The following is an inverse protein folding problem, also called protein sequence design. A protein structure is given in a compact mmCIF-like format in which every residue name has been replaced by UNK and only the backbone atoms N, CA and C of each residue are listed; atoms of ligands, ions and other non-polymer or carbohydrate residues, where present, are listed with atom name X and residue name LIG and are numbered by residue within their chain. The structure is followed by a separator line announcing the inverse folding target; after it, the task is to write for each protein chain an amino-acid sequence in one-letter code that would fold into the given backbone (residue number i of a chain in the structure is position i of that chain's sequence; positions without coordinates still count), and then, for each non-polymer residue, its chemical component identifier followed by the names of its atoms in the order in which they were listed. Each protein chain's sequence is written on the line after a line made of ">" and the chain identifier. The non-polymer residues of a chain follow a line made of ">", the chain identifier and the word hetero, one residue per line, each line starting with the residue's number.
data_IF_863983835484
#
_entry.id   IF_863983835484
#
_cell.length_a   1.000
_cell.length_b   1.000
_cell.length_c   1.000
_cell.angle_alpha   90.00
_cell.angle_beta   90.00
_cell.angle_gamma   90.00
#
_symmetry.space_group_name_H-M   'P 1'
#
loop_
_entity.id
_entity.type
_entity.pdbx_description
1 polymer ?
#
# COMPACT_ATOMS: atom_id res chain seq x y z
N UNK A 1 12.61 17.21 -0.24
CA UNK A 1 12.55 15.89 -0.71
C UNK A 1 13.90 15.47 -1.75
N UNK A 2 14.23 14.41 -1.39
CA UNK A 2 15.64 13.48 -2.58
C UNK A 2 13.99 13.30 -4.40
N UNK A 3 15.07 13.69 -5.01
CA UNK A 3 14.46 12.83 -5.78
C UNK A 3 14.13 11.39 -5.89
N UNK A 4 12.94 11.42 -6.77
CA UNK A 4 12.19 9.58 -6.91
C UNK A 4 13.10 8.70 -7.60
N UNK A 5 14.20 8.13 -7.53
CA UNK A 5 14.77 7.24 -8.12
C UNK A 5 14.18 5.95 -8.65
N UNK A 6 13.51 5.16 -7.88
CA UNK A 6 12.85 3.97 -7.99
C UNK A 6 11.63 3.96 -7.14
N UNK A 7 10.98 2.97 -7.68
CA UNK A 7 9.41 2.15 -6.99
C UNK A 7 9.56 1.01 -7.29
N UNK A 8 8.04 0.85 -6.47
CA UNK A 8 8.17 -0.77 -6.13
C UNK A 8 6.78 -1.02 -6.44
N UNK A 9 6.36 -1.81 -7.45
CA UNK A 9 5.06 -2.34 -8.13
C UNK A 9 4.77 -2.59 -6.31
N UNK A 10 2.84 -2.80 -6.45
CA UNK A 10 2.11 -3.41 -5.07
C UNK A 10 2.26 -4.77 -5.06
N UNK A 11 3.13 -5.83 -5.64
CA UNK A 11 3.12 -7.58 -5.50
C UNK A 11 4.48 -7.52 -4.93
N UNK A 12 5.74 -6.31 -5.34
CA UNK A 12 6.59 -6.72 -4.59
C UNK A 12 6.76 -5.57 -3.61
N UNK A 13 6.09 -4.38 -3.03
CA UNK A 13 5.68 -4.30 -2.00
C UNK A 13 5.55 -5.20 -0.86
N UNK A 14 4.65 -5.97 -1.21
CA UNK A 14 4.05 -6.84 -0.42
C UNK A 14 5.11 -8.09 0.09
N UNK A 15 5.65 -8.36 -0.72
CA UNK A 15 7.02 -9.39 -0.70
C UNK A 15 7.62 -9.01 0.36
N UNK A 16 8.31 -7.38 0.01
CA UNK A 16 8.93 -6.67 0.83
C UNK A 16 8.80 -6.16 2.27
N UNK A 17 7.43 -6.18 2.64
CA UNK A 17 6.71 -6.55 3.95
C UNK A 17 6.51 -7.64 4.67
N UNK A 18 6.75 -8.44 3.92
CA UNK A 18 6.22 -9.81 4.33
C UNK A 18 4.54 -9.86 4.54
N UNK A 19 3.66 -8.71 3.76
CA UNK A 19 2.53 -8.77 3.55
C UNK A 19 1.61 -9.57 2.53
N UNK A 20 -0.10 -9.56 2.57
CA UNK A 20 -0.36 -10.31 1.76
C UNK A 20 -0.79 -8.91 0.52
N UNK A 21 -0.35 -9.19 -0.88
CA UNK A 21 -0.62 -8.15 -2.14
C UNK A 21 -2.82 -7.78 -1.91
N UNK A 22 -3.34 -8.64 -1.38
CA UNK A 22 -4.81 -8.57 -1.28
C UNK A 22 -4.82 -7.40 -0.53
N UNK A 23 -4.25 -7.64 1.12
CA UNK A 23 -4.17 -6.78 1.88
C UNK A 23 -4.25 -5.54 1.35
N UNK A 24 -2.95 -5.19 0.70
CA UNK A 24 -2.21 -3.86 -0.29
C UNK A 24 -3.14 -3.81 -1.04
N UNK A 25 -3.96 -4.17 -1.74
CA UNK A 25 -5.15 -3.60 -2.43
C UNK A 25 -6.35 -3.00 -1.61
N UNK A 26 -6.12 -3.83 -0.66
CA UNK A 26 -7.29 -2.75 0.01
C UNK A 26 -6.98 -1.49 0.93
N UNK A 27 -5.67 -1.38 1.02
CA UNK A 27 -5.00 -0.16 1.93
C UNK A 27 -4.82 0.68 1.07
N UNK A 28 -4.07 0.38 0.33
CA UNK A 28 -3.80 1.40 -1.12
C UNK A 28 -4.74 2.58 -0.98
N UNK A 29 -5.71 2.23 -1.40
CA UNK A 29 -6.97 3.14 -1.69
C UNK A 29 -7.00 4.33 -0.60
N UNK A 30 -6.95 4.64 0.16
CA UNK A 30 -6.74 5.10 1.57
C UNK A 30 -5.39 6.62 1.13
N UNK A 31 -4.25 5.78 0.46
CA UNK A 31 -3.64 6.62 0.42
C UNK A 31 -3.60 7.46 -1.00
N UNK A 32 -2.90 8.79 -0.74
CA UNK A 32 -3.01 9.91 -1.92
C UNK A 32 -1.66 9.80 -2.48
N UNK A 33 -1.05 10.63 -3.39
CA UNK A 33 0.00 10.61 -4.29
C UNK A 33 1.06 11.58 -3.16
N UNK A 34 0.74 12.31 -2.13
CA UNK A 34 1.42 12.67 -1.15
C UNK A 34 1.93 12.02 0.14
N UNK A 35 1.30 10.52 -0.10
CA UNK A 35 1.77 9.04 0.54
C UNK A 35 3.03 8.65 -0.02
N UNK A 36 3.28 9.00 -1.36
CA UNK A 36 4.10 8.43 -1.99
C UNK A 36 3.66 6.99 -2.74
N UNK A 37 1.96 6.91 -2.89
CA UNK A 37 1.30 5.79 -4.08
C UNK A 37 1.37 6.55 -5.36
N UNK A 38 1.42 5.67 -5.99
CA UNK A 38 1.58 6.11 -7.64
C UNK A 38 0.84 5.24 -8.22
N UNK A 39 0.55 5.73 -10.12
CA UNK A 39 0.32 4.29 -10.81
C UNK A 39 1.23 4.14 -11.65
N UNK A 40 1.28 3.05 -11.92
CA UNK A 40 2.78 2.79 -13.06
C UNK A 40 1.61 2.27 -13.96
N UNK A 41 1.92 2.43 -15.29
CA UNK A 41 1.08 2.25 -16.61
C UNK A 41 1.79 1.49 -17.35
N UNK A 42 2.21 0.49 -17.84
CA UNK A 42 2.19 -0.37 -18.94
C UNK A 42 1.90 -0.77 -20.08
N UNK A 43 2.39 -1.35 -20.55
CA UNK A 43 1.55 -2.06 -22.44
C UNK A 43 0.35 -2.78 -21.77
N UNK A 44 -0.87 -3.28 -22.87
CA UNK A 44 -2.01 -3.29 -23.00
C UNK A 44 -2.79 -3.13 -21.72
N UNK A 45 -3.02 -2.01 -21.10
CA UNK A 45 -4.16 -1.64 -20.03
C UNK A 45 -3.80 -2.12 -18.94
N UNK A 46 -2.27 -2.61 -19.12
CA UNK A 46 -1.50 -2.81 -17.37
C UNK A 46 -1.54 -1.80 -16.69
N UNK A 47 -2.39 -1.75 -15.63
CA UNK A 47 -1.81 -0.62 -14.71
C UNK A 47 -1.83 -1.02 -13.37
N UNK A 48 -0.56 -0.54 -12.10
CA UNK A 48 -0.33 -1.54 -11.22
C UNK A 48 -0.16 -0.02 -9.78
N UNK A 49 -0.57 -0.21 -9.09
CA UNK A 49 -0.04 0.85 -7.68
C UNK A 49 1.42 0.32 -8.14
N UNK A 50 2.58 1.57 -7.44
CA UNK A 50 3.70 1.19 -6.95
C UNK A 50 3.94 2.47 -5.61
N UNK A 51 5.06 2.22 -4.88
CA UNK A 51 5.10 3.07 -4.06
C UNK A 51 6.60 3.51 -4.16
N UNK A 52 7.39 4.79 -3.71
CA UNK A 52 8.38 4.79 -3.73
C UNK A 52 8.58 4.71 -2.02
N UNK A 53 10.15 5.17 -1.52
CA UNK A 53 11.19 4.53 -0.69
C UNK A 53 10.30 5.35 0.69
N UNK A 54 9.85 6.52 0.75
CA UNK A 54 8.76 6.89 1.29
C UNK A 54 7.17 6.56 1.37
N UNK A 55 6.60 5.96 0.34
CA UNK A 55 5.73 5.38 0.32
C UNK A 55 5.34 3.82 0.60
N UNK A 56 6.48 3.32 1.27
CA UNK A 56 6.63 1.78 2.19
C UNK A 56 6.69 1.85 3.20
N UNK A 57 7.39 3.43 3.54
CA UNK A 57 7.01 3.77 4.99
C UNK A 57 5.86 4.00 5.29
N UNK A 58 5.17 5.15 4.43
CA UNK A 58 3.74 5.11 4.58
C UNK A 58 2.91 3.96 4.73
N UNK A 59 3.08 3.23 4.23
CA UNK A 59 2.06 1.88 3.31
C UNK A 59 1.91 1.22 5.13
N UNK A 60 3.36 0.87 5.22
CA UNK A 60 3.59 0.47 7.14
C UNK A 60 2.67 0.84 8.27
N UNK A 61 2.23 2.37 8.18
CA UNK A 61 1.08 2.54 9.24
C UNK A 61 0.07 2.31 8.75
N UNK A 62 -0.69 2.49 7.28
CA UNK A 62 -1.83 2.54 6.81
C UNK A 62 -2.26 0.63 7.04
N UNK A 63 -1.19 -0.51 6.89
CA UNK A 63 -1.52 -1.08 7.10
C UNK A 63 -2.10 -1.81 8.47
N UNK A 64 -0.82 -0.80 9.69
CA UNK A 64 -1.34 -0.90 10.71
C UNK A 64 -2.54 -0.52 11.22
N UNK A 65 -3.14 0.41 10.90
CA UNK A 65 -4.35 0.77 11.09
C UNK A 65 -5.45 0.11 10.55
N UNK A 66 -5.40 -0.20 9.31
CA UNK A 66 -6.50 -1.35 8.64
C UNK A 66 -6.65 -2.07 9.17
N UNK A 67 -5.14 -3.01 9.93
CA UNK A 67 -5.44 -4.18 10.43
C UNK A 67 -6.17 -3.86 11.88
N UNK A 68 -5.95 -2.54 12.82
CA UNK A 68 -6.40 -2.55 14.43
C UNK A 68 -8.24 -2.06 14.07
N UNK A 69 -8.32 -1.18 12.74
CA UNK A 69 -9.68 -1.05 12.33
C UNK A 69 -10.23 -2.77 11.95
N UNK A 70 -9.48 -3.27 11.71
CA UNK A 70 -10.42 -4.72 11.50
C UNK A 70 -10.73 -5.80 12.97
N UNK A 71 -9.43 -5.16 13.51
CA UNK A 71 -9.33 -5.81 15.30
C UNK A 71 -10.62 -5.64 15.37
N UNK A 72 -11.19 -3.90 15.88
CA UNK A 72 -12.28 -3.19 16.53
C UNK A 72 -13.46 -3.98 16.15
N UNK A 73 -13.70 -4.42 15.05
CA UNK A 73 -15.38 -4.66 14.29
C UNK A 73 -15.44 -6.34 15.21
N UNK A 74 -14.74 -6.75 15.18
CA UNK A 74 -14.91 -8.24 16.01
C UNK A 74 -15.60 -8.50 17.51
N UNK A 75 -15.75 -7.52 18.24
CA UNK A 75 -16.70 -7.48 19.71
C UNK A 75 -17.00 -6.67 19.69
N UNK A 76 -18.26 -6.75 19.45
CA UNK A 76 -19.96 -6.30 19.75
C UNK A 76 -20.97 -7.60 19.02
N UNK A 77 -20.69 -8.85 19.78
CA UNK A 77 -21.60 -9.74 19.29
C UNK A 77 -21.62 -11.43 20.41
N UNK A 78 -21.53 -10.83 22.09
CA UNK A 78 -21.85 -11.69 23.09
C UNK A 78 -23.18 -11.26 24.05
#
# INVERSE_FOLDING_TARGET
>A
MAAITRVYTLPLAAEMLGEDAELLWEVYVDMEPEDGCLWVYGPDDQQIPAFTDFGLESLTDFIREHKANRGSGQNHGR
#
